data_IF_723936027189
#
_entry.id   IF_723936027189
#
_cell.length_a   1.000
_cell.length_b   1.000
_cell.length_c   1.000
_cell.angle_alpha   90.00
_cell.angle_beta   90.00
_cell.angle_gamma   90.00
#
_symmetry.space_group_name_H-M   'P 1'
#
loop_
_entity.id
_entity.type
_entity.pdbx_description
1 polymer ?
#
# COMPACT_ATOMS: atom_id res chain seq x y z
N UNK A 1 0.38 -19.20 14.45
CA UNK A 1 -0.22 -20.30 13.64
C UNK A 1 0.04 -19.77 11.96
N UNK A 2 0.11 -20.69 11.06
CA UNK A 2 0.35 -20.32 9.26
C UNK A 2 -0.84 -19.99 9.43
N UNK A 3 -1.75 -18.96 9.11
CA UNK A 3 -2.75 -18.83 8.59
C UNK A 3 -3.42 -18.54 7.43
N UNK A 4 -2.24 -18.12 6.32
CA UNK A 4 -2.68 -18.07 4.91
C UNK A 4 -1.77 -19.18 3.88
N UNK A 5 -1.55 -20.35 4.55
CA UNK A 5 -1.36 -21.73 4.11
C UNK A 5 -2.54 -21.95 2.70
N UNK A 6 -1.66 -22.35 1.59
CA UNK A 6 -2.03 -22.53 0.45
C UNK A 6 -2.90 -20.60 -0.44
N UNK A 7 -3.01 -19.98 0.12
CA UNK A 7 -3.13 -18.76 -0.17
C UNK A 7 -2.10 -18.36 -0.86
N UNK A 8 -2.45 -17.33 -2.04
CA UNK A 8 -2.11 -16.75 -2.94
C UNK A 8 -2.21 -15.10 -3.19
N UNK A 9 -0.96 -13.93 -2.68
CA UNK A 9 -1.60 -12.90 -2.26
C UNK A 9 -0.63 -11.96 -3.46
N UNK A 10 -1.03 -11.26 -3.85
CA UNK A 10 -0.65 -9.83 -5.01
C UNK A 10 -0.32 -8.44 -4.38
N UNK A 11 1.05 -8.27 -4.53
CA UNK A 11 1.44 -7.14 -3.57
C UNK A 11 2.14 -6.02 -4.76
N UNK A 12 0.73 -4.78 -4.85
CA UNK A 12 1.57 -4.13 -6.14
C UNK A 12 2.07 -2.86 -5.52
N UNK A 13 3.62 -2.63 -5.41
CA UNK A 13 4.54 -2.04 -4.19
C UNK A 13 5.68 -2.67 -3.50
N UNK A 14 5.24 -4.15 -4.39
CA UNK A 14 5.61 -5.41 -2.78
C UNK A 14 7.56 -4.96 -3.63
N UNK A 15 8.09 -4.25 -4.31
CA UNK A 15 9.75 -4.11 -3.96
C UNK A 15 10.05 -3.35 -2.57
N UNK A 16 9.89 -2.69 -2.15
CA UNK A 16 10.24 -1.61 -1.23
C UNK A 16 9.36 -1.31 -0.12
N UNK A 17 9.72 -0.68 1.22
CA UNK A 17 8.59 0.06 2.26
C UNK A 17 7.74 -0.56 2.98
N UNK A 18 6.53 -0.18 2.37
CA UNK A 18 5.40 -1.13 3.59
C UNK A 18 5.19 -2.39 2.30
N UNK A 19 5.38 -2.79 1.06
CA UNK A 19 4.88 -3.33 1.02
C UNK A 19 6.02 -5.00 0.85
N UNK A 20 7.16 -4.32 0.80
CA UNK A 20 8.10 -5.45 0.94
C UNK A 20 7.50 -5.95 2.48
N UNK A 21 7.74 -5.03 3.83
CA UNK A 21 6.82 -5.41 5.12
C UNK A 21 5.79 -6.69 4.72
N UNK A 22 4.72 -6.52 4.17
CA UNK A 22 3.64 -6.46 3.82
C UNK A 22 4.19 -8.60 3.09
N UNK A 23 5.16 -8.38 2.43
CA UNK A 23 5.50 -9.39 1.74
C UNK A 23 6.24 -10.61 2.82
N UNK A 24 7.15 -10.01 3.45
CA UNK A 24 7.62 -11.00 4.26
C UNK A 24 6.95 -10.94 5.53
N UNK A 25 5.76 -10.98 5.65
CA UNK A 25 4.80 -11.26 6.54
C UNK A 25 4.00 -12.10 6.58
N UNK A 26 3.15 -12.18 5.33
CA UNK A 26 2.87 -12.66 4.61
C UNK A 26 3.38 -14.18 4.18
N UNK A 27 4.55 -14.62 3.99
CA UNK A 27 5.22 -15.68 3.40
C UNK A 27 5.38 -16.28 5.03
N UNK A 28 5.54 -15.90 6.00
CA UNK A 28 5.66 -16.68 7.13
C UNK A 28 4.81 -16.77 7.79
N UNK A 29 3.61 -16.51 7.23
CA UNK A 29 2.05 -17.23 7.38
C UNK A 29 1.69 -17.92 6.44
N UNK A 30 2.64 -18.30 5.38
CA UNK A 30 2.75 -19.94 4.63
C UNK A 30 1.87 -19.74 3.45
N UNK A 31 1.85 -18.46 2.87
CA UNK A 31 1.16 -18.11 1.23
C UNK A 31 2.28 -17.98 0.66
N UNK A 32 2.00 -17.98 -0.84
CA UNK A 32 2.25 -17.74 -1.76
C UNK A 32 2.23 -16.21 -2.01
N UNK A 33 3.63 -15.26 -2.52
CA UNK A 33 3.91 -14.19 -2.62
C UNK A 33 3.59 -13.70 -4.03
N UNK A 34 3.43 -12.81 -4.70
CA UNK A 34 3.33 -12.30 -5.77
C UNK A 34 3.97 -10.65 -5.67
N UNK A 35 5.33 -10.26 -5.79
CA UNK A 35 5.72 -8.74 -5.75
C UNK A 35 5.22 -7.47 -7.17
N UNK A 36 4.82 -7.00 -7.48
CA UNK A 36 4.67 -6.03 -7.94
C UNK A 36 5.15 -4.67 -7.87
N UNK A 37 6.00 -4.20 -9.45
CA UNK A 37 6.68 -3.07 -9.49
C UNK A 37 7.58 -2.36 -10.28
N UNK A 38 7.44 -1.50 -10.54
CA UNK A 38 8.13 -0.79 -11.55
C UNK A 38 9.56 -1.47 -12.15
N UNK A 39 10.47 -1.20 -11.18
CA UNK A 39 11.76 -1.32 -10.75
C UNK A 39 12.11 -2.96 -11.47
N UNK A 40 12.97 -3.54 -11.92
CA UNK A 40 13.51 -4.93 -12.40
C UNK A 40 14.42 -5.26 -11.18
N UNK A 41 14.82 -3.85 -11.05
CA UNK A 41 16.66 -4.20 -9.94
C UNK A 41 16.16 -4.30 -8.64
N UNK A 42 15.10 -3.24 -8.18
CA UNK A 42 14.52 -3.76 -7.24
C UNK A 42 13.65 -4.80 -6.79
N UNK A 43 12.74 -5.14 -7.67
CA UNK A 43 12.21 -6.24 -7.20
C UNK A 43 13.03 -7.59 -6.94
N UNK A 44 14.13 -7.79 -7.96
CA UNK A 44 15.48 -8.94 -8.00
C UNK A 44 16.07 -8.79 -6.84
N UNK A 45 16.46 -7.34 -5.93
CA UNK A 45 16.60 -7.49 -4.72
C UNK A 45 15.94 -7.85 -3.42
N UNK A 46 14.34 -7.79 -4.24
CA UNK A 46 13.32 -7.88 -2.83
C UNK A 46 13.18 -9.38 -3.05
N UNK A 47 13.30 -9.89 -4.57
CA UNK A 47 12.80 -11.43 -4.35
C UNK A 47 14.12 -12.57 -3.92
N UNK A 48 15.54 -11.74 -3.95
CA UNK A 48 16.14 -12.39 -2.92
C UNK A 48 16.27 -12.24 -0.96
N UNK A 49 15.74 -10.73 -0.43
CA UNK A 49 15.23 -10.97 0.85
C UNK A 49 14.23 -11.63 0.82
N UNK A 50 13.18 -11.86 0.16
CA UNK A 50 12.03 -12.67 0.58
C UNK A 50 12.21 -13.67 0.46
N UNK A 51 13.53 -14.45 -0.36
CA UNK A 51 13.88 -15.78 -0.79
C UNK A 51 13.00 -16.97 0.28
N UNK A 52 12.46 -17.25 0.33
CA UNK A 52 12.20 -18.95 1.03
C UNK A 52 12.75 -20.62 -0.10
N UNK A 53 13.15 -20.91 0.61
CA UNK A 53 13.65 -22.44 0.47
C UNK A 53 13.02 -23.34 -0.50
N UNK A 54 11.40 -22.55 -0.25
CA UNK A 54 10.18 -23.38 -1.25
C UNK A 54 9.80 -22.78 -2.48
N UNK A 55 10.47 -21.42 -3.08
CA UNK A 55 10.31 -20.47 -3.70
C UNK A 55 8.96 -19.79 -4.07
N UNK A 56 8.23 -19.69 -2.82
CA UNK A 56 6.73 -19.07 -2.73
C UNK A 56 7.01 -17.43 -3.09
N UNK A 57 7.78 -17.35 -3.67
CA UNK A 57 7.78 -15.74 -3.80
C UNK A 57 8.11 -15.50 -5.96
N UNK A 58 7.37 -14.56 -6.42
CA UNK A 58 7.54 -14.24 -7.71
C UNK A 58 7.32 -12.80 -8.06
N UNK A 59 8.12 -12.06 -8.84
CA UNK A 59 8.08 -11.31 -9.07
C UNK A 59 7.69 -10.22 -10.88
N UNK A 60 6.93 -9.34 -10.84
CA UNK A 60 6.39 -9.10 -11.92
C UNK A 60 7.02 -7.83 -12.03
N UNK A 61 7.35 -7.31 -12.97
CA UNK A 61 7.53 -6.01 -13.60
C UNK A 61 6.52 -5.33 -14.20
N UNK A 62 5.74 -4.04 -13.46
CA UNK A 62 4.63 -4.15 -13.82
C UNK A 62 4.76 -1.89 -13.68
N UNK A 63 4.06 -1.03 -14.28
CA UNK A 63 3.92 0.59 -13.93
C UNK A 63 2.25 0.15 -14.07
N UNK A 64 1.55 0.54 -12.28
CA UNK A 64 0.04 1.27 -12.20
C UNK A 64 -0.28 2.08 -13.08
N UNK A 65 0.49 2.95 -13.65
CA UNK A 65 -0.14 3.74 -14.29
C UNK A 65 -0.60 3.92 -15.77
N UNK A 66 0.20 2.62 -16.47
CA UNK A 66 0.29 2.07 -17.48
C UNK A 66 -0.65 0.76 -17.72
N UNK A 67 -2.24 1.01 -17.80
CA UNK A 67 -3.41 0.13 -17.85
C UNK A 67 -2.64 -1.40 -18.78
N UNK A 68 -1.89 -1.20 -19.46
CA UNK A 68 -1.81 -2.19 -20.66
C UNK A 68 -0.77 -3.19 -19.82
N UNK A 69 0.24 -2.75 -18.75
CA UNK A 69 1.02 -3.46 -18.23
C UNK A 69 0.05 -4.36 -16.84
N UNK A 70 -0.62 -3.47 -16.61
CA UNK A 70 -1.73 -4.18 -15.36
C UNK A 70 -2.71 -5.12 -15.34
N UNK A 71 -2.89 -4.67 -17.33
CA UNK A 71 -4.32 -6.02 -17.93
C UNK A 71 -3.23 -7.30 -17.65
N UNK A 72 -1.76 -7.11 -18.60
CA UNK A 72 -0.49 -8.02 -18.87
C UNK A 72 -0.56 -8.91 -17.42
N UNK A 73 0.03 -7.88 -16.65
CA UNK A 73 -0.11 -8.52 -15.33
C UNK A 73 -1.02 -9.41 -14.56
N UNK A 74 -2.52 -9.19 -14.96
CA UNK A 74 -3.90 -10.17 -14.09
C UNK A 74 -3.78 -11.23 -15.37
N UNK A 75 -3.40 -10.79 -16.44
CA UNK A 75 -3.86 -12.25 -17.46
C UNK A 75 -2.24 -13.11 -17.22
N UNK A 76 -1.14 -12.78 -16.74
CA UNK A 76 -0.66 -13.76 -16.50
C UNK A 76 -0.11 -14.55 -14.78
N UNK A 77 -0.57 -13.59 -14.39
CA UNK A 77 -1.00 -13.94 -12.68
C UNK A 77 -2.39 -15.55 -12.69
N UNK A 78 -1.91 -16.15 -12.16
CA UNK A 78 -3.35 -17.22 -11.71
C UNK A 78 -4.04 -16.51 -10.66
N UNK A 79 -5.54 -17.16 -10.62
CA UNK A 79 -6.09 -17.23 -9.79
C UNK A 79 -5.55 -17.05 -8.09
N UNK A 80 -5.71 -15.54 -7.40
CA UNK A 80 -4.98 -15.24 -6.21
C UNK A 80 -6.54 -14.89 -5.20
N UNK A 81 -5.71 -15.10 -3.70
CA UNK A 81 -6.74 -15.03 -2.56
C UNK A 81 -7.38 -13.39 -2.17
N UNK A 82 -5.82 -12.87 -2.24
CA UNK A 82 -5.37 -11.30 -1.86
C UNK A 82 -5.51 -10.65 -2.89
N UNK A 83 -6.02 -9.14 -2.75
CA UNK A 83 -4.50 -7.54 -3.42
C UNK A 83 -4.52 -7.07 -2.41
N UNK A 84 -3.06 -6.76 -2.31
CA UNK A 84 -2.59 -5.59 -1.27
C UNK A 84 -2.21 -4.48 -2.37
N UNK A 85 -2.46 -3.25 -2.19
CA UNK A 85 -1.83 -2.23 -3.23
C UNK A 85 -1.02 -1.12 -1.87
N UNK A 86 0.19 -1.14 -1.78
CA UNK A 86 0.74 0.03 -1.51
C UNK A 86 1.91 1.01 -2.05
N UNK A 87 1.61 0.95 -3.49
CA UNK A 87 2.60 1.59 -4.66
C UNK A 87 1.70 2.99 -4.57
N UNK A 88 2.96 4.07 -5.07
CA UNK A 88 2.54 5.35 -4.97
C UNK A 88 3.79 6.07 -5.23
N UNK A 89 3.62 6.92 -5.44
CA UNK A 89 5.02 8.17 -5.98
C UNK A 89 5.30 9.45 -4.73
N UNK A 90 5.99 9.71 -4.32
CA UNK A 90 6.05 10.96 -3.49
C UNK A 90 4.95 11.80 -3.77
N UNK A 91 4.39 12.23 -2.74
CA UNK A 91 3.25 13.54 -2.75
C UNK A 91 3.60 14.72 -2.95
N UNK A 92 2.90 15.61 -3.75
CA UNK A 92 3.56 17.15 -4.24
C UNK A 92 3.22 17.46 -2.78
N UNK A 93 4.13 18.74 -1.86
CA UNK A 93 4.48 19.15 -1.07
C UNK A 93 4.43 20.74 -1.38
N UNK A 94 3.68 21.34 -2.21
CA UNK A 94 3.75 22.51 -2.47
C UNK A 94 2.58 23.27 -2.16
N UNK A 95 2.94 24.71 -1.19
CA UNK A 95 1.41 25.38 -1.20
C UNK A 95 0.48 25.30 -1.90
N UNK A 96 -0.95 25.40 -1.66
CA UNK A 96 -1.83 25.53 -2.66
C UNK A 96 -1.30 26.43 -4.21
N UNK A 97 -1.05 27.83 -4.07
CA UNK A 97 -0.71 28.43 -4.14
C UNK A 97 0.31 28.62 -5.46
N UNK A 98 0.82 27.74 -5.53
CA UNK A 98 1.96 27.42 -5.94
C UNK A 98 2.35 25.59 -6.41
N UNK A 99 0.88 25.21 -6.35
CA UNK A 99 0.96 24.04 -7.17
C UNK A 99 0.73 23.81 -8.39
N UNK A 100 1.93 23.23 -8.86
CA UNK A 100 2.08 22.73 -10.25
C UNK A 100 0.74 21.84 -10.49
N UNK A 101 0.01 21.87 -11.81
CA UNK A 101 -1.03 21.09 -12.37
C UNK A 101 -0.53 19.58 -13.09
N UNK A 102 0.59 19.84 -13.30
CA UNK A 102 1.31 18.14 -13.72
C UNK A 102 1.78 17.60 -12.92
N UNK A 103 2.28 17.99 -11.78
CA UNK A 103 2.49 17.08 -10.63
C UNK A 103 1.27 16.96 -9.76
N UNK A 104 0.56 17.79 -9.97
CA UNK A 104 -0.85 16.95 -9.08
C UNK A 104 -1.76 16.10 -9.97
N UNK A 105 -1.47 16.16 -11.52
CA UNK A 105 -1.93 15.16 -12.51
C UNK A 105 -1.33 14.05 -12.28
N UNK A 106 -0.05 13.74 -12.34
CA UNK A 106 1.13 12.87 -12.05
C UNK A 106 0.86 11.63 -10.56
N UNK A 107 0.49 13.10 -9.47
CA UNK A 107 0.23 12.24 -8.28
C UNK A 107 -1.08 11.69 -7.96
N UNK A 108 -2.34 11.91 -8.80
CA UNK A 108 -3.30 11.80 -9.23
C UNK A 108 -3.15 10.21 -9.82
N UNK A 109 -2.48 10.17 -11.45
CA UNK A 109 -2.96 8.78 -11.96
C UNK A 109 -1.36 7.80 -11.12
N UNK A 110 -0.39 8.47 -10.69
CA UNK A 110 0.29 7.38 -10.14
C UNK A 110 -0.74 7.08 -8.47
N UNK A 111 -1.48 7.27 -7.87
CA UNK A 111 -1.78 7.04 -6.61
C UNK A 111 -3.60 6.51 -7.08
N UNK A 112 -3.79 7.63 -7.27
CA UNK A 112 -5.60 7.24 -7.46
C UNK A 112 -6.03 6.45 -8.93
N UNK A 113 -5.29 7.26 -9.86
CA UNK A 113 -6.14 6.33 -11.48
C UNK A 113 -5.60 4.57 -11.12
N UNK A 114 -3.87 4.48 -10.72
CA UNK A 114 -3.45 3.61 -10.85
C UNK A 114 -4.39 2.47 -9.81
N UNK A 115 -4.53 2.67 -9.05
CA UNK A 115 -5.77 1.70 -7.76
C UNK A 115 -6.85 1.45 -8.59
N UNK A 116 -7.44 2.65 -9.50
CA UNK A 116 -8.61 1.89 -9.95
C UNK A 116 -8.47 0.94 -11.20
N UNK A 117 -7.42 0.97 -11.56
CA UNK A 117 -7.14 0.12 -12.66
C UNK A 117 -6.16 -0.90 -12.19
N UNK A 118 -5.61 -0.96 -10.85
CA UNK A 118 -5.04 -2.42 -10.34
C UNK A 118 -6.78 -3.55 -9.70
N UNK A 119 -7.89 -2.38 -9.24
CA UNK A 119 -8.90 -3.17 -8.94
C UNK A 119 -9.70 -3.53 -10.18
N UNK A 120 -9.82 -3.30 -11.42
CA UNK A 120 -10.47 -3.28 -12.29
C UNK A 120 -9.61 -4.77 -12.98
N UNK A 121 -8.58 -4.73 -13.13
CA UNK A 121 -8.22 -6.26 -13.61
C UNK A 121 -7.86 -7.24 -12.86
N UNK A 122 -7.51 -6.98 -11.15
CA UNK A 122 -7.12 -7.69 -10.46
C UNK A 122 -8.55 -8.56 -10.06
N UNK A 123 -10.11 -8.10 -10.25
CA UNK A 123 -11.55 -8.73 -9.76
C UNK A 123 -11.52 -9.77 -10.63
N UNK A 124 -11.28 -9.90 -12.04
CA UNK A 124 -11.35 -10.65 -13.27
C UNK A 124 -10.89 -12.22 -12.67
N UNK A 125 -9.77 -12.33 -11.61
CA UNK A 125 -8.80 -13.44 -11.09
C UNK A 125 -8.67 -13.24 -9.71
N UNK A 126 -9.62 -12.49 -9.29
CA UNK A 126 -9.72 -12.80 -7.66
C UNK A 126 -10.61 -13.44 -7.37
N UNK A 127 -10.09 -14.36 -6.66
CA UNK A 127 -11.21 -15.77 -5.95
C UNK A 127 -12.15 -15.32 -5.13
N UNK A 128 -13.45 -15.72 -4.99
CA UNK A 128 -14.82 -15.44 -4.74
C UNK A 128 -14.33 -15.57 -2.96
N UNK A 129 -14.66 -14.35 -1.86
CA UNK A 129 -14.21 -14.20 -1.15
C UNK A 129 -12.98 -13.80 -0.77
N UNK A 130 -12.36 -13.48 -1.47
CA UNK A 130 -11.05 -12.96 -1.47
C UNK A 130 -11.22 -11.62 -0.82
N UNK A 131 -9.89 -10.54 -0.99
CA UNK A 131 -9.84 -9.26 -0.68
C UNK A 131 -8.99 -8.57 -1.20
N UNK A 132 -9.14 -6.85 -1.08
CA UNK A 132 -8.78 -6.13 -1.91
C UNK A 132 -8.00 -4.91 -0.67
N UNK A 133 -6.80 -4.46 -0.15
CA UNK A 133 -6.57 -3.45 0.70
C UNK A 133 -5.70 -2.83 0.25
N UNK A 134 -6.05 -1.82 0.30
CA UNK A 134 -5.39 -0.29 -0.52
C UNK A 134 -4.79 0.16 0.56
N UNK A 135 -3.70 1.45 0.87
CA UNK A 135 -3.43 2.19 1.25
C UNK A 135 -3.43 3.52 1.25
N UNK A 136 -3.84 4.38 2.08
CA UNK A 136 -4.04 5.63 2.20
C UNK A 136 -2.97 6.52 2.76
N UNK A 137 -2.70 7.14 3.67
CA UNK A 137 -1.90 8.00 4.98
C UNK A 137 -3.04 8.70 5.44
N UNK A 138 -2.28 8.81 6.70
CA UNK A 138 -2.80 10.10 7.83
C UNK A 138 -2.77 11.48 7.34
N UNK A 139 -2.18 11.39 6.49
CA UNK A 139 -1.99 12.99 5.63
C UNK A 139 -3.92 13.39 5.85
N UNK A 140 -4.65 12.78 5.35
CA UNK A 140 -6.02 12.59 5.15
C UNK A 140 -6.93 12.88 6.69
N UNK A 141 -6.60 13.02 7.22
CA UNK A 141 -6.60 13.50 9.29
C UNK A 141 -5.95 14.47 9.59
N UNK A 142 -4.46 14.48 9.16
CA UNK A 142 -3.53 15.14 9.71
C UNK A 142 -3.33 15.96 8.33
N UNK A 143 -3.60 17.03 8.03
CA UNK A 143 -2.43 17.48 6.70
C UNK A 143 -1.61 18.01 6.72
N UNK A 144 -0.46 17.90 6.06
CA UNK A 144 0.62 18.58 6.33
C UNK A 144 0.38 20.21 6.11
N UNK A 145 1.01 21.13 6.64
CA UNK A 145 1.46 22.48 6.53
C UNK A 145 2.50 22.99 6.53
N UNK A 146 2.97 23.74 5.26
CA UNK A 146 2.04 23.97 3.63
C UNK A 146 2.21 22.46 3.26
N UNK A 147 1.09 22.64 2.27
CA UNK A 147 1.67 21.89 1.26
C UNK A 147 0.42 20.00 0.87
N UNK A 148 -0.42 19.96 2.03
CA UNK A 148 -1.46 18.76 2.31
C UNK A 148 -2.42 19.01 1.42
N UNK A 149 -2.83 20.00 1.03
CA UNK A 149 -3.92 20.17 -0.08
C UNK A 149 -4.06 19.10 -0.96
N UNK A 150 -3.10 18.54 -1.36
CA UNK A 150 -3.72 17.18 -2.66
C UNK A 150 -3.20 16.10 -2.24
N UNK A 151 -2.49 16.20 -1.44
CA UNK A 151 -2.08 14.50 -0.99
C UNK A 151 -3.29 14.08 0.43
N UNK A 152 -3.85 15.32 0.88
CA UNK A 152 -4.64 15.06 1.96
C UNK A 152 -6.36 14.56 1.17
N UNK A 153 -6.60 15.26 0.05
CA UNK A 153 -7.62 15.09 -0.91
C UNK A 153 -7.68 13.65 -1.45
N UNK A 154 -6.30 13.15 -2.16
CA UNK A 154 -5.90 11.63 -2.62
C UNK A 154 -6.38 10.83 -1.51
N UNK A 155 -5.86 10.88 -0.31
CA UNK A 155 -5.19 9.66 0.68
C UNK A 155 -7.24 9.65 1.17
N UNK A 156 -7.83 10.87 1.39
CA UNK A 156 -9.36 10.87 2.14
C UNK A 156 -10.07 10.03 0.96
N UNK A 157 -9.73 9.99 -0.38
CA UNK A 157 -10.81 9.61 -1.48
C UNK A 157 -10.74 7.84 -1.54
N UNK A 158 -9.67 7.28 -1.09
CA UNK A 158 -9.57 5.62 -0.66
C UNK A 158 -10.35 5.45 0.41
N UNK A 159 -10.79 5.68 0.99
CA UNK A 159 -11.88 5.70 2.06
C UNK A 159 -13.40 5.70 1.60
N UNK A 160 -13.71 6.28 0.74
CA UNK A 160 -14.70 6.10 -0.21
C UNK A 160 -15.15 4.75 -1.32
N UNK A 161 -13.45 4.94 -2.18
CA UNK A 161 -13.32 3.68 -2.90
C UNK A 161 -13.51 2.63 -2.39
N UNK A 162 -13.00 2.30 -1.49
CA UNK A 162 -13.44 1.25 -0.18
C UNK A 162 -14.76 0.93 -0.20
N UNK A 163 -15.63 1.83 0.23
CA UNK A 163 -16.92 1.32 0.21
C UNK A 163 -17.56 1.16 -0.92
N UNK A 164 -17.12 2.26 -1.67
CA UNK A 164 -17.66 1.91 -2.96
C UNK A 164 -17.57 0.35 -3.77
N UNK A 165 -16.23 0.27 -3.56
CA UNK A 165 -15.97 -1.30 -4.03
C UNK A 165 -16.42 -2.23 -2.74
N UNK A 166 -16.49 -2.07 -1.91
CA UNK A 166 -17.42 -3.31 -0.70
C UNK A 166 -18.60 -3.81 -1.09
N UNK A 167 -19.14 -2.99 -2.15
CA UNK A 167 -20.74 -2.64 -2.45
C UNK A 167 -20.83 -3.59 -3.83
N UNK A 168 -19.78 -3.25 -4.44
CA UNK A 168 -20.07 -3.04 -5.85
C UNK A 168 -19.32 -4.85 -6.11
N UNK A 169 -18.21 -5.24 -5.54
CA UNK A 169 -17.61 -6.31 -5.69
C UNK A 169 -18.17 -7.68 -4.98
N UNK A 170 -19.26 -7.75 -3.88
CA UNK A 170 -19.82 -8.51 -3.01
C UNK A 170 -20.03 -9.47 -3.28
N UNK A 171 -19.29 -10.96 -2.80
CA UNK A 171 -18.14 -10.85 -1.41
C UNK A 171 -17.24 -10.41 -1.11
N UNK A 172 -16.52 -10.00 -2.29
CA UNK A 172 -15.13 -9.70 -1.98
C UNK A 172 -15.57 -8.31 -0.98
N UNK A 173 -13.93 -8.76 0.34
CA UNK A 173 -13.69 -7.80 0.93
C UNK A 173 -12.64 -6.77 0.52
N UNK A 174 -12.99 -5.30 0.82
CA UNK A 174 -12.39 -4.27 0.28
C UNK A 174 -12.05 -3.34 1.49
N UNK A 175 -10.76 -3.13 1.92
CA UNK A 175 -10.64 -2.32 2.95
C UNK A 175 -9.27 -1.28 2.72
N UNK A 176 -8.64 -0.24 3.32
CA UNK A 176 -7.85 0.49 3.55
C UNK A 176 -6.86 0.42 4.38
N UNK A 177 -5.38 0.36 4.71
CA UNK A 177 -4.95 0.55 5.93
C UNK A 177 -4.38 2.41 5.62
N UNK A 178 -4.55 3.16 6.78
CA UNK A 178 -3.96 4.30 6.67
C UNK A 178 -2.93 4.04 7.42
N UNK A 179 -1.37 4.72 7.21
CA UNK A 179 -0.44 4.84 8.46
C UNK A 179 0.07 5.99 8.51
N UNK A 180 0.33 6.06 9.72
CA UNK A 180 1.16 6.83 10.17
C UNK A 180 2.48 7.45 9.49
N UNK A 181 3.68 7.72 10.32
CA UNK A 181 4.80 7.96 9.79
C UNK A 181 5.69 6.64 9.71
N UNK A 182 6.41 6.20 9.14
CA UNK A 182 6.93 5.21 8.79
C UNK A 182 8.53 5.23 8.17
N UNK A 183 9.76 4.71 8.81
CA UNK A 183 10.73 4.59 8.33
C UNK A 183 10.59 3.72 6.41
N UNK A 184 10.81 4.11 5.74
CA UNK A 184 10.96 3.35 4.39
C UNK A 184 11.21 4.61 3.19
N UNK A 185 12.23 4.27 2.37
CA UNK A 185 12.63 4.49 1.49
C UNK A 185 12.08 6.00 0.82
N UNK A 186 10.97 5.51 0.53
CA UNK A 186 10.20 7.04 0.29
C UNK A 186 10.48 8.17 1.00
N UNK A 187 9.87 8.31 2.43
CA UNK A 187 10.32 8.99 3.45
C UNK A 187 11.82 9.65 3.66
N UNK A 188 13.04 8.71 3.19
CA UNK A 188 14.26 8.93 2.88
C UNK A 188 14.29 9.69 1.74
N UNK A 189 14.08 9.76 0.67
CA UNK A 189 13.83 10.57 -0.31
C UNK A 189 12.54 11.94 -0.12
N UNK A 190 12.27 12.09 0.42
CA UNK A 190 11.32 13.27 0.84
C UNK A 190 11.73 13.79 1.72
N UNK A 191 12.82 13.81 2.90
CA UNK A 191 13.29 14.28 4.02
C UNK A 191 14.81 14.28 3.65
N UNK A 192 15.31 13.50 3.04
CA UNK A 192 17.19 13.34 2.75
C UNK A 192 17.58 13.96 4.19
N UNK A 193 18.61 14.84 4.32
CA UNK A 193 19.50 14.45 5.45
C UNK A 193 18.37 14.98 6.52
N UNK A 194 17.36 15.63 6.66
CA UNK A 194 16.49 15.66 7.78
C UNK A 194 15.71 14.55 8.37
N UNK A 195 15.83 13.81 7.50
CA UNK A 195 14.83 12.71 8.06
C UNK A 195 14.82 12.06 10.17
N UNK A 196 16.28 12.42 9.93
CA UNK A 196 17.06 11.47 11.37
C UNK A 196 15.74 12.35 12.93
N UNK A 197 16.25 13.88 12.56
CA UNK A 197 15.65 15.52 13.44
C UNK A 197 13.94 14.84 13.27
N UNK A 198 13.57 14.71 12.13
CA UNK A 198 12.06 14.83 12.04
C UNK A 198 11.67 13.84 12.43
N UNK A 199 12.49 12.36 12.42
CA UNK A 199 11.50 11.34 13.20
C UNK A 199 11.63 11.52 14.56
N UNK A 200 12.87 11.68 15.30
CA UNK A 200 13.00 12.34 16.38
C UNK A 200 11.80 13.64 16.82
N UNK A 201 11.70 14.34 16.48
CA UNK A 201 11.17 15.05 16.73
C UNK A 201 9.38 14.60 17.10
N UNK A 202 9.25 14.00 15.90
CA UNK A 202 7.92 13.39 15.44
C UNK A 202 7.89 11.97 16.63
N UNK A 203 8.91 11.04 16.97
CA UNK A 203 8.64 10.25 17.89
C UNK A 203 8.09 10.78 19.50
N UNK A 204 8.94 11.57 19.22
CA UNK A 204 8.55 12.36 20.82
C UNK A 204 7.12 12.87 21.49
N UNK A 205 6.50 13.12 20.11
CA UNK A 205 5.68 13.66 19.92
C UNK A 205 4.12 12.52 19.82
N UNK A 206 4.45 11.29 19.58
CA UNK A 206 3.46 10.49 18.86
C UNK A 206 3.47 9.33 20.48
N UNK A 207 1.96 9.64 20.75
CA UNK A 207 1.80 8.44 21.82
C UNK A 207 2.04 7.07 21.76
N UNK A 208 2.94 6.48 20.73
CA UNK A 208 3.53 5.54 20.89
C UNK A 208 4.90 5.64 21.06
N UNK A 209 5.42 6.93 20.94
CA UNK A 209 6.91 7.34 21.40
C UNK A 209 7.92 6.62 20.50
N UNK A 210 7.35 6.20 19.30
CA UNK A 210 8.24 5.97 18.17
C UNK A 210 7.89 6.18 16.57
N UNK A 211 8.73 5.93 15.77
CA UNK A 211 8.38 5.78 14.85
C UNK A 211 8.18 5.01 13.87
N UNK A 212 6.90 4.31 12.90
CA UNK A 212 6.99 2.73 12.70
C UNK A 212 7.85 2.30 11.88
N UNK A 213 7.97 0.92 11.58
CA UNK A 213 8.66 -0.06 10.41
C UNK A 213 7.66 -0.67 9.77
N UNK A 214 8.07 -0.83 8.79
CA UNK A 214 7.15 -1.71 7.85
C UNK A 214 6.58 -2.98 8.24
N UNK A 215 7.27 -3.63 9.58
CA UNK A 215 6.73 -4.56 10.17
C UNK A 215 5.90 -4.20 11.30
N UNK A 216 5.89 -3.03 11.65
CA UNK A 216 4.64 -2.16 12.40
C UNK A 216 3.26 -2.38 11.59
N UNK A 217 3.39 -2.30 10.37
CA UNK A 217 2.32 -1.84 9.35
C UNK A 217 1.52 -3.23 8.81
N UNK A 218 2.78 -3.82 8.53
CA UNK A 218 2.24 -5.85 8.07
C UNK A 218 1.18 -5.62 8.39
N UNK A 219 0.69 -5.83 9.77
CA UNK A 219 -0.27 -6.73 10.75
C UNK A 219 -1.26 -6.26 10.43
N UNK A 220 -1.55 -5.09 9.95
CA UNK A 220 -2.94 -4.39 9.49
C UNK A 220 -3.47 -5.11 8.15
N UNK A 221 -2.71 -5.50 7.34
CA UNK A 221 -2.86 -5.79 6.05
C UNK A 221 -3.57 -7.34 6.35
N UNK A 222 -2.66 -7.98 6.90
CA UNK A 222 -3.05 -9.42 7.62
C UNK A 222 -4.32 -9.34 7.80
N UNK A 223 -4.22 -8.70 8.86
CA UNK A 223 -5.75 -8.54 9.80
C UNK A 223 -7.09 -8.34 8.87
N UNK A 224 -7.03 -7.51 7.44
CA UNK A 224 -7.80 -7.35 6.71
C UNK A 224 -8.19 -8.54 5.32
N UNK A 225 -6.96 -9.28 5.27
CA UNK A 225 -7.05 -10.60 4.86
C UNK A 225 -7.58 -11.66 5.25
N UNK A 226 -7.48 -11.54 6.70
CA UNK A 226 -8.34 -12.32 7.40
C UNK A 226 -9.56 -12.79 8.14
N UNK A 227 -10.15 -11.33 8.58
CA UNK A 227 -10.75 -11.14 9.08
C UNK A 227 -11.96 -10.93 7.72
N UNK A 228 -13.05 -12.46 7.68
CA UNK A 228 -14.10 -12.81 6.94
C UNK A 228 -14.86 -11.63 7.22
N UNK A 229 -15.39 -10.80 8.55
CA UNK A 229 -16.16 -10.19 9.02
C UNK A 229 -15.70 -8.57 8.47
N UNK A 230 -14.46 -7.82 7.78
CA UNK A 230 -14.26 -6.71 7.56
C UNK A 230 -14.24 -6.55 6.54
N UNK A 231 -14.87 -5.19 6.40
CA UNK A 231 -15.27 -4.59 4.50
C UNK A 231 -15.45 -3.52 4.68
N UNK A 232 -14.92 -2.67 3.61
CA UNK A 232 -15.50 -0.78 3.54
C UNK A 232 -15.06 -0.20 4.72
N UNK A 233 -13.62 -0.44 5.21
CA UNK A 233 -13.08 0.17 6.69
C UNK A 233 -12.01 0.49 6.43
N UNK A 234 -11.75 1.50 6.98
CA UNK A 234 -10.13 2.30 7.00
C UNK A 234 -9.23 1.91 8.28
N UNK A 235 -8.52 1.18 7.76
CA UNK A 235 -7.66 1.18 9.69
C UNK A 235 -6.73 1.75 9.76
N UNK A 236 -6.39 2.38 10.86
CA UNK A 236 -5.70 3.54 10.95
C UNK A 236 -4.50 3.07 11.95
N UNK A 237 -3.18 2.97 11.27
CA UNK A 237 -1.89 2.50 11.93
C UNK A 237 -1.02 3.21 12.00
N UNK A 238 -0.98 4.77 12.83
CA UNK A 238 -0.61 5.81 13.07
C UNK A 238 0.54 5.95 13.94
N UNK A 239 0.17 5.24 15.56
CA UNK A 239 0.93 5.88 16.52
C UNK A 239 -0.15 6.44 17.09
N UNK A 240 -1.26 6.65 17.07
CA UNK A 240 -1.89 7.79 17.89
C UNK A 240 -1.66 9.55 17.13
N UNK A 241 -1.44 9.17 16.30
CA UNK A 241 -0.97 10.74 15.08
C UNK A 241 -2.21 11.38 14.86
N UNK A 242 -3.45 10.62 14.76
CA UNK A 242 -4.60 10.98 14.15
C UNK A 242 -5.08 11.99 15.86
N UNK A 243 -4.97 11.59 16.84
CA UNK A 243 -5.23 12.30 18.11
C UNK A 243 -4.50 13.54 18.78
N UNK A 244 -3.29 13.99 17.96
CA UNK A 244 -2.35 14.64 18.45
C UNK A 244 -2.03 16.24 17.07
#
# INVERSE_FOLDING_TARGET
MATLVGKKVVIVGGSSGIGLGVAASTLERGAEVVIVGRSPQRLQAAERTLATADGRVRAFAADMTQETEIARLFDDVDAFDHLVSTAGGPPPADPINRTDREIVRRFIDDKLIGAFMVAKHAVRVLKTGGSMTFTSGINKDRPPVPGGAVVSAIAGSFSYLARALSLELAPTRVNVVSPGWVDTPLFAELAGEAKLSLFEDMAARLPALKIATPADIAPAYIFAMESEFTTGQTLHIDGGQSLI
#
